data_IF_374558546558
#
_entry.id   IF_374558546558
#
_cell.length_a   1.000
_cell.length_b   1.000
_cell.length_c   1.000
_cell.angle_alpha   90.00
_cell.angle_beta   90.00
_cell.angle_gamma   90.00
#
_symmetry.space_group_name_H-M   'P 1'
#
loop_
_entity.id
_entity.type
_entity.pdbx_description
1 polymer ?
#
# COMPACT_ATOMS: atom_id res chain seq x y z
N UNK A 1 -8.70 3.87 -2.87
CA UNK A 1 -7.52 3.03 -2.67
C UNK A 1 -7.02 3.26 -1.39
N UNK A 2 -6.61 2.62 -0.64
CA UNK A 2 -6.91 2.58 1.00
C UNK A 2 -4.69 2.63 0.67
N UNK A 3 -4.65 3.55 1.96
CA UNK A 3 -3.13 3.22 2.24
C UNK A 3 -3.19 3.67 3.82
N UNK A 4 -1.89 3.11 4.27
CA UNK A 4 -1.91 3.88 6.33
C UNK A 4 -0.67 4.76 6.18
N UNK A 5 -0.91 5.79 7.21
CA UNK A 5 -0.22 7.01 6.92
C UNK A 5 -0.03 7.24 8.21
N UNK A 6 1.29 6.92 8.97
CA UNK A 6 1.08 6.97 10.39
C UNK A 6 2.47 7.84 10.47
N UNK A 7 2.56 9.07 11.72
CA UNK A 7 3.54 9.45 12.29
C UNK A 7 3.60 10.65 11.50
N UNK A 8 4.73 11.64 11.80
CA UNK A 8 5.20 12.86 11.22
C UNK A 8 6.38 13.27 10.68
N UNK A 9 6.94 14.22 10.02
CA UNK A 9 8.38 14.54 9.64
C UNK A 9 8.70 13.93 8.00
N UNK A 10 9.55 13.85 7.64
CA UNK A 10 10.13 13.13 6.53
C UNK A 10 9.15 12.10 6.25
N UNK A 11 8.76 12.27 4.61
CA UNK A 11 8.12 10.97 4.37
C UNK A 11 8.74 9.52 3.69
N UNK A 12 8.18 8.61 4.13
CA UNK A 12 9.10 7.06 3.51
C UNK A 12 8.04 6.83 3.29
N UNK A 13 8.13 6.53 1.79
CA UNK A 13 6.81 5.43 1.15
C UNK A 13 7.62 3.66 0.80
N UNK A 14 6.42 2.97 1.19
CA UNK A 14 6.85 1.69 1.57
C UNK A 14 5.69 0.72 0.30
N UNK A 15 6.59 0.65 -1.00
CA UNK A 15 5.48 -0.11 -2.07
C UNK A 15 6.04 -1.35 -2.04
N UNK A 16 4.59 -2.30 -1.74
CA UNK A 16 4.76 -4.11 -1.12
C UNK A 16 4.83 -4.43 -2.74
N UNK A 17 5.04 -5.93 -2.98
CA UNK A 17 5.10 -6.67 -4.24
C UNK A 17 3.93 -7.33 -3.97
N UNK A 18 3.86 -8.29 -4.94
CA UNK A 18 2.65 -9.90 -4.85
C UNK A 18 3.59 -10.90 -4.65
N UNK A 19 2.72 -11.59 -4.05
CA UNK A 19 1.21 -11.29 -3.50
C UNK A 19 1.55 -10.38 -2.04
N UNK A 20 1.38 -9.36 -1.97
CA UNK A 20 1.64 -8.75 -0.44
C UNK A 20 0.45 -7.87 -0.17
N UNK A 21 0.69 -7.04 0.73
CA UNK A 21 -0.21 -5.55 1.42
C UNK A 21 0.46 -5.19 2.55
N UNK A 22 -0.05 -3.36 2.21
CA UNK A 22 0.65 -2.64 3.78
C UNK A 22 0.91 -3.38 4.91
N UNK A 23 0.11 -4.53 5.25
CA UNK A 23 0.57 -5.17 6.68
C UNK A 23 2.25 -5.88 7.24
N UNK A 24 2.31 -6.03 5.54
CA UNK A 24 3.73 -6.69 5.43
C UNK A 24 5.17 -5.47 5.88
N UNK A 25 4.62 -4.47 5.78
CA UNK A 25 5.46 -3.16 6.46
C UNK A 25 5.21 -2.68 8.07
N UNK A 26 4.66 -3.58 8.66
CA UNK A 26 4.11 -3.23 10.56
C UNK A 26 5.03 -2.42 11.26
N UNK A 27 6.31 -3.66 11.12
CA UNK A 27 7.32 -3.72 12.02
C UNK A 27 7.98 -2.00 11.46
N UNK A 28 8.38 -2.47 10.22
CA UNK A 28 8.91 -0.84 9.41
C UNK A 28 8.22 0.54 9.88
N UNK A 29 7.20 0.34 9.73
CA UNK A 29 6.45 1.62 10.66
C UNK A 29 6.40 1.86 11.61
N UNK A 30 6.20 0.85 12.63
CA UNK A 30 6.49 0.84 14.05
C UNK A 30 8.07 1.51 14.36
N UNK A 31 8.67 1.19 13.60
CA UNK A 31 10.26 1.39 13.16
C UNK A 31 10.56 2.77 13.40
N UNK A 32 9.64 3.28 12.40
CA UNK A 32 10.00 4.89 11.30
C UNK A 32 9.39 5.63 11.72
N UNK A 33 8.20 5.14 12.62
CA UNK A 33 6.71 6.49 13.04
C UNK A 33 6.87 7.42 13.56
N UNK A 34 7.96 7.45 14.65
CA UNK A 34 8.89 8.08 15.72
C UNK A 34 9.11 9.30 14.83
N UNK A 35 10.09 8.93 13.86
CA UNK A 35 11.03 10.57 12.94
C UNK A 35 10.29 10.52 11.35
N UNK A 36 9.68 9.48 11.24
CA UNK A 36 9.52 9.73 9.71
C UNK A 36 7.69 9.37 9.47
N UNK A 37 7.66 10.27 8.64
CA UNK A 37 5.60 10.15 8.09
C UNK A 37 5.77 8.71 7.16
N UNK A 38 4.75 7.81 7.50
CA UNK A 38 4.72 6.47 7.16
C UNK A 38 3.91 6.37 6.32
N UNK A 39 3.67 5.96 4.84
CA UNK A 39 3.03 5.83 3.79
C UNK A 39 2.90 4.73 3.20
N UNK A 40 2.34 3.91 3.27
CA UNK A 40 1.99 2.43 2.77
C UNK A 40 0.93 2.29 2.29
N UNK A 41 0.62 2.60 0.78
CA UNK A 41 -0.61 2.13 0.04
C UNK A 41 -0.49 0.44 -0.60
N UNK A 42 -1.82 0.50 -0.01
CA UNK A 42 -2.50 -1.23 -1.07
C UNK A 42 -2.65 -0.96 -2.26
N UNK A 43 -1.93 -1.67 -3.02
CA UNK A 43 -2.27 -1.85 -4.70
C UNK A 43 -3.66 -2.16 -4.80
N UNK A 44 -4.34 -1.69 -6.26
CA UNK A 44 -5.62 -1.73 -6.70
C UNK A 44 -5.90 -3.40 -6.67
N UNK A 45 -6.52 -3.83 -6.11
CA UNK A 45 -6.92 -5.83 -6.56
C UNK A 45 -6.40 -5.84 -5.08
N UNK A 46 -5.24 -5.44 -4.11
CA UNK A 46 -4.54 -5.84 -2.80
C UNK A 46 -5.33 -5.53 -1.30
N UNK A 47 -4.56 -6.19 -0.46
CA UNK A 47 -5.09 -5.37 0.59
C UNK A 47 -6.61 -4.95 0.70
N UNK A 48 -7.05 -4.05 1.49
CA UNK A 48 -7.78 -3.06 1.70
C UNK A 48 -8.45 -1.88 0.60
N UNK A 49 -7.79 -2.13 -0.23
CA UNK A 49 -7.86 -1.43 -1.67
C UNK A 49 -9.17 -2.30 -2.51
N UNK A 50 -9.53 -1.34 -3.20
CA UNK A 50 -10.94 -1.89 -4.14
C UNK A 50 -10.30 -2.74 -5.02
N UNK A 51 -10.92 -3.49 -5.31
CA UNK A 51 -10.90 -4.80 -5.96
C UNK A 51 -11.80 -4.76 -7.32
N UNK A 52 -11.63 -3.43 -8.25
CA UNK A 52 -12.70 -3.43 -9.50
C UNK A 52 -12.59 -4.73 -10.20
N UNK A 53 -14.06 -4.89 -11.30
CA UNK A 53 -13.67 -5.80 -11.87
C UNK A 53 -12.82 -5.36 -13.24
N UNK A 54 -13.00 -5.85 -14.53
CA UNK A 54 -12.35 -5.48 -15.61
C UNK A 54 -13.14 -4.46 -16.49
N UNK A 55 -14.47 -4.47 -16.31
CA UNK A 55 -15.38 -3.65 -16.97
C UNK A 55 -14.97 -2.04 -15.62
N UNK A 56 -14.17 -2.03 -14.65
CA UNK A 56 -14.07 -0.58 -14.16
C UNK A 56 -12.86 -0.70 -13.71
N UNK A 57 -11.39 -1.44 -14.22
CA UNK A 57 -9.90 -1.28 -14.43
C UNK A 57 -9.55 -1.33 -15.50
N UNK A 58 -8.96 -0.47 -16.50
CA UNK A 58 -8.11 -0.84 -17.59
C UNK A 58 -6.66 -1.53 -17.30
N UNK A 59 -6.12 -0.74 -16.50
CA UNK A 59 -4.97 -0.82 -15.87
C UNK A 59 -4.78 -2.39 -15.26
N UNK A 60 -4.89 -3.30 -16.42
CA UNK A 60 -4.49 -4.97 -16.48
C UNK A 60 -3.82 -5.52 -16.92
N UNK A 61 -3.37 -7.20 -16.75
CA UNK A 61 -2.66 -7.84 -17.63
C UNK A 61 -3.40 -7.85 -18.48
N UNK A 62 -3.01 -8.42 -19.84
CA UNK A 62 -3.36 -8.49 -20.59
C UNK A 62 -4.47 -10.01 -20.79
N UNK A 63 -3.43 -10.82 -19.60
CA UNK A 63 -4.76 -12.12 -19.30
C UNK A 63 -4.13 -11.92 -17.76
N UNK A 64 -4.98 -12.50 -17.05
CA UNK A 64 -5.32 -12.53 -15.36
C UNK A 64 -5.43 -13.84 -15.26
#
# INVERSE_FOLDING_TARGET
MHYLDEGSGPPVVMVHGNPSWSFYYRRLVTALSPTNRCIVPDHIGMGMSDKPGDDRYEYTLERR
#
